data_IF_657833840809
#
_entry.id   IF_657833840809
#
_cell.length_a   1.000
_cell.length_b   1.000
_cell.length_c   1.000
_cell.angle_alpha   90.00
_cell.angle_beta   90.00
_cell.angle_gamma   90.00
#
_symmetry.space_group_name_H-M   'P 1'
#
loop_
_entity.id
_entity.type
_entity.pdbx_description
1 polymer ?
#
# COMPACT_ATOMS: atom_id res chain seq x y z
N UNK A 1 -2.87 22.42 -11.84
CA UNK A 1 -2.76 23.16 -10.10
C UNK A 1 -3.85 22.15 -9.70
N UNK A 2 -2.72 21.14 -8.39
CA UNK A 2 -3.28 20.56 -7.35
C UNK A 2 -4.22 21.45 -6.32
N UNK A 3 -4.91 21.06 -5.96
CA UNK A 3 -5.79 22.16 -5.00
C UNK A 3 -5.55 20.83 -3.47
N UNK A 4 -5.67 22.01 -2.23
CA UNK A 4 -5.58 21.34 -1.39
C UNK A 4 -6.88 20.55 -0.90
N UNK A 5 -6.58 19.18 -0.68
CA UNK A 5 -7.20 18.06 -0.36
C UNK A 5 -7.23 17.25 -1.93
N UNK A 6 -6.43 17.65 -2.50
CA UNK A 6 -6.76 16.87 -3.64
C UNK A 6 -5.50 15.30 -3.90
N UNK A 7 -5.91 14.12 -3.54
CA UNK A 7 -5.43 13.31 -3.51
C UNK A 7 -5.02 12.77 -4.71
N UNK A 8 -5.27 13.06 -6.26
CA UNK A 8 -4.69 12.63 -7.62
C UNK A 8 -3.32 12.40 -7.47
N UNK A 9 -2.54 13.78 -7.40
CA UNK A 9 -1.30 13.81 -7.11
C UNK A 9 -0.39 12.35 -6.26
N UNK A 10 -0.98 12.23 -4.92
CA UNK A 10 -0.76 11.15 -4.16
C UNK A 10 -0.83 9.77 -4.76
N UNK A 11 -2.02 9.78 -5.20
CA UNK A 11 -2.27 8.28 -5.62
C UNK A 11 -1.60 8.12 -7.56
N UNK A 12 -0.96 8.84 -7.65
CA UNK A 12 -0.19 9.10 -9.01
C UNK A 12 1.20 9.12 -8.62
N UNK A 13 1.61 9.34 -8.38
CA UNK A 13 3.22 9.44 -7.22
C UNK A 13 3.26 8.61 -6.52
N UNK A 14 2.73 8.37 -5.50
CA UNK A 14 2.79 7.62 -4.17
C UNK A 14 1.81 6.81 -4.17
N UNK A 15 1.65 5.86 -4.44
CA UNK A 15 0.66 4.93 -4.84
C UNK A 15 0.48 4.31 -3.36
N UNK A 16 1.47 4.41 -2.40
CA UNK A 16 1.42 3.38 -1.30
C UNK A 16 0.63 3.43 -0.26
N UNK A 17 -0.10 5.09 -0.06
CA UNK A 17 -1.38 5.50 0.55
C UNK A 17 -2.63 4.66 0.78
N UNK A 18 -2.72 4.20 1.49
CA UNK A 18 -4.25 3.46 1.94
C UNK A 18 -5.58 4.16 1.27
N UNK A 19 -5.70 5.56 1.50
CA UNK A 19 -6.95 6.35 0.94
C UNK A 19 -6.85 5.94 -0.52
N UNK A 20 -5.49 5.67 -0.93
CA UNK A 20 -5.85 5.08 -2.69
C UNK A 20 -6.25 3.90 -2.95
N UNK A 21 -6.25 3.16 -2.22
CA UNK A 21 -6.95 1.93 -2.59
C UNK A 21 -8.59 1.98 -2.38
N UNK A 22 -8.87 2.97 -1.27
CA UNK A 22 -10.33 3.06 -1.08
C UNK A 22 -10.53 3.76 -2.50
N UNK A 23 -9.95 4.73 -2.51
CA UNK A 23 -10.46 5.32 -3.84
C UNK A 23 -10.51 4.64 -4.96
N UNK A 24 -9.46 3.63 -5.50
CA UNK A 24 -9.92 3.06 -6.18
C UNK A 24 -10.95 1.98 -6.80
N UNK A 25 -10.81 1.48 -5.70
CA UNK A 25 -12.03 0.48 -5.89
C UNK A 25 -13.91 1.38 -5.60
N UNK A 26 -14.03 2.74 -5.29
CA UNK A 26 -14.87 3.55 -5.51
C UNK A 26 -14.90 4.04 -6.77
N UNK A 27 -13.75 4.31 -7.51
CA UNK A 27 -13.73 4.79 -9.07
C UNK A 27 -14.10 3.17 -9.73
N UNK A 28 -13.50 1.95 -9.59
CA UNK A 28 -13.54 0.63 -9.77
C UNK A 28 -15.80 0.81 -10.25
N UNK A 29 -16.51 0.52 -9.16
CA UNK A 29 -17.73 0.59 -8.98
C UNK A 29 -18.40 1.19 -9.61
N UNK A 30 -18.34 2.51 -9.58
CA UNK A 30 -19.05 4.27 -9.89
C UNK A 30 -18.32 4.49 -11.40
N UNK A 31 -17.40 4.25 -11.90
CA UNK A 31 -16.79 4.66 -13.41
C UNK A 31 -15.37 4.21 -12.97
N UNK A 32 -15.45 2.71 -14.13
CA UNK A 32 -14.43 2.04 -13.91
C UNK A 32 -13.43 2.29 -15.40
N UNK A 33 -13.85 3.15 -16.31
CA UNK A 33 -13.66 3.80 -17.48
C UNK A 33 -12.38 4.80 -17.38
N UNK A 34 -12.61 5.41 -16.03
CA UNK A 34 -10.94 6.31 -15.54
C UNK A 34 -9.90 5.03 -15.47
N UNK A 35 -10.38 3.82 -14.88
CA UNK A 35 -9.18 3.15 -14.64
C UNK A 35 -8.32 2.30 -16.24
N UNK A 36 -6.93 3.09 -16.43
CA UNK A 36 -6.43 3.00 -17.54
C UNK A 36 -4.70 2.10 -17.59
N UNK A 37 -4.33 1.54 -18.45
CA UNK A 37 -2.96 1.06 -18.53
C UNK A 37 -3.16 -0.34 -17.47
N UNK A 38 -2.30 -0.22 -16.49
CA UNK A 38 -1.88 -1.17 -15.45
C UNK A 38 -3.21 -0.78 -14.80
N UNK A 39 -3.75 0.19 -14.23
CA UNK A 39 -5.02 0.23 -13.52
C UNK A 39 -6.27 -0.66 -13.85
N UNK A 40 -6.55 -0.70 -15.14
CA UNK A 40 -7.92 -1.63 -15.81
C UNK A 40 -7.80 -2.61 -15.19
N UNK A 41 -7.15 -3.43 -15.21
CA UNK A 41 -6.95 -5.00 -14.96
C UNK A 41 -6.87 -5.01 -13.31
N UNK A 42 -8.15 -5.08 -12.15
CA UNK A 42 -8.12 -5.57 -10.92
C UNK A 42 -7.11 -6.53 -10.15
N UNK A 43 -7.01 -7.55 -11.54
CA UNK A 43 -6.22 -8.92 -10.58
C UNK A 43 -4.48 -8.82 -10.75
N UNK A 44 -4.49 -7.46 -11.53
CA UNK A 44 -2.62 -6.87 -11.86
C UNK A 44 -2.95 -5.75 -11.23
N UNK A 45 -3.68 -4.97 -10.87
CA UNK A 45 -3.53 -3.37 -10.78
C UNK A 45 -2.25 -3.30 -9.72
N UNK A 46 -1.60 -2.13 -9.75
CA UNK A 46 -0.76 -1.94 -8.68
C UNK A 46 -1.71 -1.28 -7.52
N UNK A 47 -1.05 -0.91 -6.72
CA UNK A 47 -1.66 0.36 -5.47
C UNK A 47 -1.71 1.59 -6.37
N UNK A 48 -2.85 2.14 -6.04
CA UNK A 48 -2.91 3.97 -7.09
C UNK A 48 -4.42 3.67 -7.53
N UNK A 49 -4.55 4.98 -8.50
CA UNK A 49 -5.19 5.05 -9.23
C UNK A 49 -4.39 5.58 -10.85
N UNK A 50 -4.28 4.89 -11.58
CA UNK A 50 -3.69 5.48 -13.10
C UNK A 50 -2.24 5.40 -12.93
N UNK A 51 -1.41 4.71 -11.70
CA UNK A 51 0.32 5.06 -11.31
C UNK A 51 1.30 5.43 -12.44
N UNK A 52 1.83 6.42 -12.14
CA UNK A 52 3.08 6.69 -13.26
C UNK A 52 3.80 5.07 -13.07
N UNK A 53 4.36 4.94 -11.91
CA UNK A 53 5.07 3.81 -11.65
C UNK A 53 4.32 3.02 -10.62
N UNK A 54 4.30 2.16 -10.65
CA UNK A 54 3.27 0.87 -9.62
C UNK A 54 3.54 -0.52 -10.15
N UNK A 55 4.34 -1.60 -9.14
CA UNK A 55 4.74 -2.29 -8.90
C UNK A 55 3.49 -3.09 -9.30
N UNK A 56 3.36 -3.80 -9.92
CA UNK A 56 2.02 -5.02 -10.50
C UNK A 56 1.95 -5.96 -9.04
N UNK A 57 0.54 -6.61 -9.17
CA UNK A 57 0.64 -7.78 -7.87
C UNK A 57 1.70 -9.15 -8.50
N UNK A 58 1.49 -9.95 -7.79
CA UNK A 58 2.49 -11.20 -7.57
C UNK A 58 1.70 -12.09 -9.03
N UNK A 59 2.92 -12.69 -9.89
CA UNK A 59 2.30 -13.33 -11.18
C UNK A 59 1.57 -12.56 -12.23
N UNK A 60 1.76 -11.89 -11.88
CA UNK A 60 1.33 -10.36 -13.55
C UNK A 60 2.61 -9.97 -14.37
N UNK A 61 2.73 -9.97 -15.57
CA UNK A 61 4.05 -10.06 -16.12
C UNK A 61 5.22 -9.38 -15.36
N UNK A 62 5.08 -11.29 -14.83
CA UNK A 62 6.78 -11.07 -14.59
C UNK A 62 6.91 -10.87 -12.79
N UNK A 63 5.86 -10.04 -12.28
CA UNK A 63 6.54 -9.24 -10.99
C UNK A 63 6.23 -10.33 -9.93
N UNK A 64 7.44 -9.87 -9.01
CA UNK A 64 7.65 -10.62 -7.87
C UNK A 64 6.79 -9.92 -7.14
N UNK A 65 5.86 -8.84 -6.94
CA UNK A 65 5.48 -7.76 -6.30
C UNK A 65 6.54 -7.28 -5.18
N UNK A 66 6.27 -6.26 -4.09
CA UNK A 66 7.30 -5.23 -3.53
C UNK A 66 7.85 -6.42 -1.90
N UNK A 67 8.57 -7.59 -2.92
CA UNK A 67 9.62 -8.08 -1.48
C UNK A 67 10.31 -7.90 -0.85
N UNK A 68 10.67 -7.08 -1.36
CA UNK A 68 11.57 -5.78 -0.34
C UNK A 68 10.96 -4.97 0.99
N UNK A 69 9.77 -4.17 0.66
CA UNK A 69 8.77 -4.12 1.57
C UNK A 69 8.08 -5.18 2.29
N UNK A 70 7.33 -6.26 1.80
CA UNK A 70 7.18 -7.38 2.76
C UNK A 70 8.24 -7.78 3.72
N UNK A 71 9.36 -8.14 3.16
CA UNK A 71 10.79 -8.39 4.12
C UNK A 71 10.81 -7.34 5.62
N UNK A 72 11.41 -6.08 4.67
CA UNK A 72 11.21 -5.22 5.63
C UNK A 72 9.94 -4.92 6.97
N UNK A 73 8.62 -4.91 6.50
CA UNK A 73 7.60 -4.81 6.90
C UNK A 73 8.15 -6.36 8.24
N UNK A 74 7.99 -7.11 7.67
CA UNK A 74 7.82 -8.51 8.86
C UNK A 74 9.00 -8.60 9.39
N UNK A 75 10.04 -8.08 9.11
CA UNK A 75 11.16 -7.62 10.18
C UNK A 75 10.66 -7.00 11.16
N UNK A 76 10.37 -6.02 10.72
CA UNK A 76 10.01 -4.24 11.99
C UNK A 76 8.78 -4.92 12.86
N UNK A 77 7.77 -5.54 12.38
CA UNK A 77 7.04 -6.32 13.45
C UNK A 77 7.42 -7.54 14.36
N UNK A 78 8.18 -8.19 13.53
CA UNK A 78 9.26 -9.35 14.56
C UNK A 78 9.92 -8.02 15.73
N UNK A 79 10.54 -7.65 15.03
CA UNK A 79 11.59 -6.58 16.38
C UNK A 79 10.20 -6.01 17.39
N UNK A 80 9.25 -5.23 16.41
CA UNK A 80 8.62 -4.51 17.33
C UNK A 80 8.02 -5.42 18.69
N UNK A 81 7.62 -6.46 18.34
CA UNK A 81 6.97 -7.98 19.04
C UNK A 81 8.39 -8.18 20.57
N UNK A 82 9.23 -8.42 19.23
CA UNK A 82 10.42 -8.87 20.84
C UNK A 82 10.48 -7.45 21.83
N UNK A 83 10.81 -6.59 21.24
CA UNK A 83 11.04 -5.36 22.12
C UNK A 83 9.55 -4.89 23.13
N UNK A 84 8.09 -5.48 22.84
CA UNK A 84 7.38 -5.55 23.51
C UNK A 84 7.41 -6.72 24.49
N UNK A 85 7.61 -7.87 24.78
CA UNK A 85 8.04 -8.95 25.34
C UNK A 85 9.39 -8.39 26.53
N UNK A 86 10.47 -8.16 25.73
CA UNK A 86 11.92 -7.32 26.63
C UNK A 86 11.13 -6.31 27.89
N UNK A 87 10.22 -5.52 27.21
CA UNK A 87 9.88 -4.26 28.24
C UNK A 87 8.57 -4.87 29.16
N UNK A 88 8.14 -5.76 28.83
CA UNK A 88 7.17 -6.47 29.37
C UNK A 88 7.84 -7.26 30.75
N UNK A 89 8.65 -8.05 30.31
CA UNK A 89 9.38 -8.39 31.28
C UNK A 89 10.49 -7.93 32.12
N UNK A 90 10.22 -6.86 32.04
CA UNK A 90 11.00 -5.81 32.64
C UNK A 90 10.06 -4.70 33.53
N UNK A 91 8.65 -5.08 33.53
CA UNK A 91 7.70 -4.80 34.84
C UNK A 91 8.34 -5.06 36.05
N UNK A 92 9.13 -4.60 36.29
CA UNK A 92 9.49 -4.16 38.14
C UNK A 92 8.17 -3.56 38.49
N UNK A 93 7.53 -4.42 39.36
CA UNK A 93 6.33 -4.27 40.22
C UNK A 93 6.07 -2.91 41.11
N UNK A 94 5.30 -1.65 40.26
CA UNK A 94 4.89 -0.72 40.99
C UNK A 94 3.14 -1.11 41.26
N UNK A 95 2.76 -1.07 42.14
CA UNK A 95 1.74 -1.76 42.17
C UNK A 95 0.60 -0.58 41.96
#
# INVERSE_FOLDING_TARGET
MTRFGDFAPLCHQVPSYPWCNLFYHQIQHHDSSVLQGVSADAASAPVGVNPECGILRVGHNGSIANVANIVACALSIIFTLLLIVWTTRRRAAVG
#
